data_IF_809397898467
#
_entry.id   IF_809397898467
#
_cell.length_a   1.000
_cell.length_b   1.000
_cell.length_c   1.000
_cell.angle_alpha   90.00
_cell.angle_beta   90.00
_cell.angle_gamma   90.00
#
_symmetry.space_group_name_H-M   'P 1'
#
loop_
_entity.id
_entity.type
_entity.pdbx_description
1 polymer ?
#
# COMPACT_ATOMS: atom_id res chain seq x y z
N UNK A 1 1.47 -0.18 -24.19
CA UNK A 1 2.27 -1.12 -22.63
C UNK A 1 0.91 -2.50 -22.21
N UNK A 2 -0.30 -1.83 -21.93
CA UNK A 2 -1.19 -2.63 -21.58
C UNK A 2 -1.37 -4.32 -22.08
N UNK A 3 -1.37 -4.09 -23.29
CA UNK A 3 -0.94 -5.38 -24.22
C UNK A 3 0.22 -6.07 -24.06
N UNK A 4 1.19 -5.61 -23.53
CA UNK A 4 2.47 -6.12 -23.46
C UNK A 4 2.30 -7.02 -22.44
N UNK A 5 1.84 -6.43 -21.20
CA UNK A 5 1.46 -6.75 -19.97
C UNK A 5 0.76 -8.32 -19.93
N UNK A 6 -0.30 -7.77 -20.89
CA UNK A 6 -1.20 -9.26 -21.11
C UNK A 6 -0.55 -10.17 -21.90
N UNK A 7 0.13 -10.26 -22.39
CA UNK A 7 1.41 -10.83 -23.43
C UNK A 7 2.32 -11.84 -22.42
N UNK A 8 2.60 -10.80 -21.49
CA UNK A 8 3.09 -11.48 -20.55
C UNK A 8 3.01 -12.63 -19.34
N UNK A 9 1.39 -11.96 -19.07
CA UNK A 9 0.44 -12.81 -18.17
C UNK A 9 0.18 -14.13 -18.84
N UNK A 10 -0.04 -13.74 -20.45
CA UNK A 10 -0.35 -14.97 -21.31
C UNK A 10 0.42 -16.21 -21.57
N UNK A 11 1.45 -15.51 -21.24
CA UNK A 11 3.09 -16.58 -21.49
C UNK A 11 3.25 -17.31 -20.02
N UNK A 12 3.57 -16.71 -18.66
CA UNK A 12 2.98 -17.45 -17.84
C UNK A 12 1.86 -18.47 -17.55
N UNK A 13 0.47 -18.13 -18.15
CA UNK A 13 -0.60 -19.00 -17.87
C UNK A 13 -0.48 -20.26 -18.93
N UNK A 14 0.13 -20.19 -20.13
CA UNK A 14 0.28 -21.02 -21.13
C UNK A 14 1.37 -21.49 -21.12
N UNK A 15 2.36 -21.44 -19.85
CA UNK A 15 4.04 -21.77 -19.90
C UNK A 15 4.33 -21.93 -21.32
N UNK A 16 4.36 -20.70 -22.07
CA UNK A 16 4.77 -20.36 -23.39
C UNK A 16 6.48 -19.21 -23.23
N UNK A 17 7.59 -20.19 -23.34
CA UNK A 17 8.79 -19.57 -23.50
C UNK A 17 8.78 -18.62 -24.49
N UNK A 18 8.52 -18.52 -25.44
CA UNK A 18 8.57 -18.03 -26.57
C UNK A 18 7.62 -16.70 -26.44
N UNK A 19 6.52 -16.65 -25.96
CA UNK A 19 6.04 -15.12 -26.04
C UNK A 19 6.38 -14.91 -24.47
N UNK A 20 7.07 -15.77 -23.65
CA UNK A 20 7.58 -14.92 -22.33
C UNK A 20 9.09 -13.91 -22.84
N UNK A 21 9.97 -14.50 -23.25
CA UNK A 21 11.08 -13.40 -24.08
C UNK A 21 10.41 -12.74 -25.00
N UNK A 22 9.58 -12.88 -25.65
CA UNK A 22 8.85 -12.12 -27.02
C UNK A 22 8.01 -10.84 -25.88
N UNK A 23 7.58 -10.68 -24.71
CA UNK A 23 6.62 -9.73 -23.98
C UNK A 23 7.31 -9.51 -22.89
N UNK A 24 8.70 -10.05 -22.61
CA UNK A 24 9.84 -9.27 -22.12
C UNK A 24 10.53 -8.06 -22.84
N UNK A 25 10.58 -8.74 -24.32
CA UNK A 25 11.64 -7.43 -25.07
C UNK A 25 10.81 -6.20 -25.30
N UNK A 26 9.68 -6.74 -25.58
CA UNK A 26 8.89 -5.59 -25.44
C UNK A 26 8.55 -4.68 -24.37
N UNK A 27 8.63 -5.30 -23.20
CA UNK A 27 8.49 -4.30 -21.79
C UNK A 27 9.62 -3.82 -21.33
N UNK A 28 10.92 -4.24 -21.62
CA UNK A 28 12.23 -3.06 -21.75
C UNK A 28 12.02 -2.03 -21.64
N UNK A 29 11.71 -1.26 -22.94
CA UNK A 29 11.49 -0.48 -23.37
C UNK A 29 11.04 0.59 -22.36
N UNK A 30 9.38 0.10 -22.02
CA UNK A 30 8.59 0.72 -21.04
C UNK A 30 9.30 1.06 -19.50
N UNK A 31 10.13 -0.09 -19.40
CA UNK A 31 10.61 0.11 -18.32
C UNK A 31 11.96 1.57 -18.19
N UNK A 32 12.93 1.40 -19.15
CA UNK A 32 13.51 2.42 -19.15
C UNK A 32 12.77 3.98 -19.74
N UNK A 33 11.43 3.77 -20.32
CA UNK A 33 10.80 4.81 -20.27
C UNK A 33 10.10 5.71 -18.91
N UNK A 34 9.82 4.23 -18.24
CA UNK A 34 9.15 4.95 -16.78
C UNK A 34 10.30 4.78 -15.39
N UNK A 35 11.15 5.37 -15.87
CA UNK A 35 11.96 5.43 -14.94
C UNK A 35 11.86 4.10 -13.84
N UNK A 36 12.13 3.44 -13.83
CA UNK A 36 12.20 1.51 -13.29
C UNK A 36 13.66 0.88 -13.20
N UNK A 37 14.34 2.31 -12.98
CA UNK A 37 15.99 1.87 -13.03
C UNK A 37 16.28 0.27 -12.78
N UNK A 38 15.35 -0.20 -11.80
CA UNK A 38 16.24 -1.55 -11.34
C UNK A 38 15.71 -3.08 -12.09
N UNK A 39 14.79 -2.48 -12.80
CA UNK A 39 14.16 -3.69 -13.71
C UNK A 39 15.24 -3.45 -15.21
N UNK A 40 14.81 -2.07 -15.21
CA UNK A 40 15.82 -1.68 -16.57
C UNK A 40 16.99 -1.55 -16.72
N UNK A 41 17.90 -1.86 -15.67
CA UNK A 41 19.18 -2.46 -15.68
C UNK A 41 18.91 -4.07 -15.75
N UNK A 42 18.21 -4.82 -15.25
CA UNK A 42 18.40 -6.18 -14.80
C UNK A 42 17.85 -7.06 -16.09
N UNK A 43 16.70 -6.49 -16.76
CA UNK A 43 15.95 -7.39 -17.45
C UNK A 43 16.32 -7.80 -18.55
N UNK A 44 16.81 -6.44 -19.38
CA UNK A 44 17.84 -6.87 -20.31
C UNK A 44 19.21 -8.22 -20.29
N UNK A 45 19.89 -8.29 -19.13
CA UNK A 45 20.60 -9.23 -19.00
C UNK A 45 19.42 -10.59 -18.77
N UNK A 46 18.66 -10.28 -17.45
CA UNK A 46 18.04 -11.91 -17.35
C UNK A 46 17.35 -11.83 -18.95
N UNK A 47 16.87 -11.25 -19.85
CA UNK A 47 16.68 -11.51 -21.13
C UNK A 47 17.87 -12.08 -22.26
N UNK A 48 18.63 -11.61 -22.10
CA UNK A 48 19.85 -12.00 -22.63
C UNK A 48 20.21 -13.72 -22.92
N UNK A 49 20.30 -13.84 -20.95
CA UNK A 49 20.46 -15.72 -20.53
C UNK A 49 19.49 -15.93 -21.01
N UNK A 50 18.01 -15.85 -20.90
CA UNK A 50 16.99 -16.68 -21.58
C UNK A 50 17.12 -17.10 -22.91
N UNK A 51 17.52 -15.66 -23.72
CA UNK A 51 17.67 -16.24 -25.16
C UNK A 51 19.07 -16.99 -25.64
N UNK A 52 20.01 -16.72 -24.94
CA UNK A 52 20.91 -17.83 -24.58
C UNK A 52 21.43 -19.50 -24.49
N UNK A 53 20.09 -19.50 -23.69
CA UNK A 53 20.07 -21.08 -22.99
C UNK A 53 20.26 -22.32 -23.81
N UNK A 54 19.41 -21.50 -25.53
CA UNK A 54 19.59 -22.74 -26.02
C UNK A 54 21.10 -23.04 -26.49
N UNK A 55 22.22 -21.93 -26.38
CA UNK A 55 23.53 -21.77 -27.02
C UNK A 55 24.57 -22.55 -25.76
N UNK A 56 23.82 -22.37 -24.63
CA UNK A 56 24.85 -22.10 -23.31
C UNK A 56 24.38 -23.75 -22.19
N UNK A 57 23.03 -24.00 -22.55
CA UNK A 57 22.03 -25.16 -21.67
C UNK A 57 21.23 -25.87 -22.04
N UNK A 58 21.53 -26.50 -23.95
CA UNK A 58 20.32 -27.01 -24.86
C UNK A 58 19.08 -27.54 -23.40
N UNK A 59 19.86 -28.44 -22.64
CA UNK A 59 18.95 -29.53 -21.85
C UNK A 59 18.07 -28.78 -21.09
N UNK A 60 18.44 -27.59 -20.77
CA UNK A 60 17.38 -26.60 -19.67
C UNK A 60 16.75 -25.51 -20.50
N UNK A 61 17.03 -25.68 -21.95
CA UNK A 61 16.31 -24.38 -22.82
C UNK A 61 14.90 -25.36 -23.23
N UNK A 62 15.35 -26.61 -23.62
CA UNK A 62 14.17 -27.50 -23.81
C UNK A 62 13.28 -27.75 -23.12
N UNK A 63 13.31 -27.73 -21.59
CA UNK A 63 12.48 -28.12 -20.40
C UNK A 63 11.82 -26.74 -20.35
N UNK A 64 12.20 -25.97 -20.78
CA UNK A 64 11.54 -24.30 -20.65
C UNK A 64 10.75 -24.66 -21.95
N UNK A 65 11.09 -24.69 -22.81
CA UNK A 65 10.35 -25.03 -23.87
C UNK A 65 8.76 -26.32 -23.91
N UNK A 66 9.80 -26.77 -23.00
CA UNK A 66 8.50 -27.57 -22.31
C UNK A 66 7.73 -27.75 -20.95
N UNK A 67 7.33 -25.91 -20.60
CA UNK A 67 6.46 -25.02 -19.84
C UNK A 67 7.24 -25.35 -18.14
N UNK A 68 8.19 -26.01 -18.30
CA UNK A 68 9.01 -25.75 -16.91
C UNK A 68 10.15 -24.84 -16.22
N UNK A 69 9.58 -23.89 -16.95
CA UNK A 69 9.54 -22.56 -16.20
C UNK A 69 8.70 -21.82 -15.28
N UNK A 70 7.78 -22.57 -15.55
CA UNK A 70 6.38 -21.88 -14.18
C UNK A 70 5.72 -22.95 -13.43
N UNK A 71 4.97 -22.91 -12.50
CA UNK A 71 4.78 -23.74 -11.82
C UNK A 71 2.80 -23.96 -11.96
N UNK A 72 2.73 -24.86 -11.71
CA UNK A 72 1.14 -25.84 -12.06
C UNK A 72 1.04 -26.16 -10.20
N UNK A 73 -0.12 -25.70 -9.95
CA UNK A 73 -0.64 -25.80 -8.89
C UNK A 73 -2.22 -26.75 -8.76
N UNK A 74 -2.55 -26.65 -9.83
CA UNK A 74 -4.05 -27.48 -10.71
C UNK A 74 -3.44 -28.21 -11.67
N UNK A 75 -4.07 -29.43 -12.36
CA UNK A 75 -4.52 -29.86 -13.40
C UNK A 75 -5.47 -28.84 -14.65
N UNK A 76 -5.63 -27.46 -13.77
CA UNK A 76 -6.18 -26.67 -15.05
C UNK A 76 -5.42 -26.12 -16.08
N UNK A 77 -6.48 -25.83 -17.22
CA UNK A 77 -5.44 -24.81 -18.86
C UNK A 77 -5.69 -23.50 -17.83
N UNK A 78 -4.87 -22.95 -18.82
CA UNK A 78 -4.35 -21.19 -18.25
C UNK A 78 -4.27 -20.99 -16.79
N UNK A 79 -4.01 -21.84 -15.81
CA UNK A 79 -3.60 -21.69 -14.58
C UNK A 79 -2.17 -21.82 -14.11
N UNK A 80 -1.48 -21.66 -15.03
CA UNK A 80 0.36 -21.86 -14.46
C UNK A 80 0.56 -20.49 -13.63
N UNK A 81 1.68 -20.35 -13.07
CA UNK A 81 2.22 -18.69 -12.44
C UNK A 81 3.38 -19.05 -12.03
N UNK A 82 4.02 -17.39 -11.96
CA UNK A 82 5.31 -17.45 -11.75
C UNK A 82 5.83 -18.06 -10.78
N UNK A 83 6.78 -18.63 -10.97
CA UNK A 83 7.69 -19.11 -9.39
C UNK A 83 7.81 -18.63 -8.25
N UNK A 84 7.62 -16.69 -8.19
CA UNK A 84 7.82 -16.38 -7.30
C UNK A 84 6.48 -16.36 -6.60
N UNK A 85 5.30 -15.92 -7.13
CA UNK A 85 3.89 -16.12 -7.06
C UNK A 85 3.89 -17.69 -6.73
N UNK A 86 4.32 -18.38 -6.86
CA UNK A 86 4.05 -19.56 -6.32
C UNK A 86 4.59 -19.98 -5.04
N UNK A 87 5.52 -19.44 -5.02
CA UNK A 87 6.67 -19.01 -3.33
C UNK A 87 6.15 -18.55 -2.61
N UNK A 88 6.08 -17.35 -3.04
CA UNK A 88 4.48 -16.70 -1.82
C UNK A 88 3.35 -16.72 -1.42
N UNK A 89 2.98 -17.96 -1.99
CA UNK A 89 1.57 -18.32 -2.22
C UNK A 89 2.12 -19.69 -1.00
N UNK A 90 3.00 -20.45 -1.35
CA UNK A 90 3.11 -21.56 -0.51
C UNK A 90 3.53 -21.03 0.90
N UNK A 91 4.31 -20.05 0.89
CA UNK A 91 4.86 -19.31 2.25
C UNK A 91 3.70 -18.72 2.90
N UNK A 92 2.78 -18.11 2.59
CA UNK A 92 1.67 -17.97 3.10
C UNK A 92 0.79 -18.89 3.86
N UNK A 93 1.04 -20.31 3.22
CA UNK A 93 0.23 -21.44 4.44
C UNK A 93 1.13 -21.72 5.40
N UNK A 94 2.43 -21.47 5.57
CA UNK A 94 3.22 -21.34 6.89
C UNK A 94 3.43 -20.31 7.22
N UNK A 95 3.10 -18.77 6.99
CA UNK A 95 3.07 -17.50 7.83
C UNK A 95 2.31 -17.97 8.86
N UNK A 96 2.06 -17.51 10.37
CA UNK A 96 1.19 -17.35 10.82
C UNK A 96 1.05 -15.64 10.42
N UNK A 97 -0.51 -15.16 11.26
CA UNK A 97 -0.91 -13.88 11.46
C UNK A 97 0.35 -12.64 11.63
N UNK A 98 1.57 -12.57 12.11
CA UNK A 98 2.73 -12.39 12.26
C UNK A 98 3.61 -12.02 11.29
N UNK A 99 3.65 -12.34 10.47
CA UNK A 99 4.49 -12.75 9.24
C UNK A 99 5.81 -13.63 9.66
N UNK A 100 6.59 -13.48 8.67
CA UNK A 100 8.11 -13.96 9.11
C UNK A 100 9.24 -12.99 9.77
N UNK A 101 8.68 -12.16 10.72
CA UNK A 101 9.37 -11.08 11.29
C UNK A 101 10.34 -12.59 12.60
N UNK A 102 11.54 -11.75 12.52
CA UNK A 102 12.48 -12.40 13.59
C UNK A 102 12.94 -14.41 13.07
N UNK A 103 12.54 -14.23 11.71
CA UNK A 103 12.59 -16.12 11.69
C UNK A 103 14.11 -16.25 11.09
N UNK A 104 14.67 -15.16 10.69
CA UNK A 104 16.02 -15.53 10.01
C UNK A 104 16.66 -14.73 11.49
N UNK A 105 16.67 -14.71 12.58
CA UNK A 105 17.16 -14.26 13.57
C UNK A 105 17.51 -15.32 14.87
N UNK A 106 16.48 -16.35 14.72
CA UNK A 106 16.77 -17.68 15.28
C UNK A 106 17.20 -18.82 14.61
N UNK A 107 17.93 -19.43 14.58
CA UNK A 107 17.92 -20.77 13.69
C UNK A 107 17.04 -21.60 14.19
N UNK A 108 16.47 -22.04 14.95
CA UNK A 108 15.61 -22.60 15.53
C UNK A 108 14.54 -22.51 14.78
N UNK A 109 13.89 -21.03 14.60
CA UNK A 109 13.04 -20.97 13.84
C UNK A 109 13.05 -21.05 12.63
N UNK A 110 14.12 -20.53 12.34
CA UNK A 110 14.37 -21.09 10.80
C UNK A 110 14.58 -22.48 10.03
N UNK A 111 15.14 -22.92 11.00
CA UNK A 111 14.91 -24.52 10.61
C UNK A 111 13.69 -25.35 10.70
N UNK A 112 12.63 -24.82 11.66
CA UNK A 112 11.11 -25.14 11.86
C UNK A 112 10.79 -24.69 10.75
N UNK A 113 10.75 -23.51 10.12
CA UNK A 113 10.11 -22.92 9.26
C UNK A 113 10.25 -23.47 7.61
N UNK A 114 12.31 -23.64 7.41
CA UNK A 114 12.33 -24.44 6.27
C UNK A 114 12.46 -25.81 6.08
N UNK A 115 11.80 -27.19 7.41
CA UNK A 115 12.08 -28.42 7.38
C UNK A 115 10.45 -28.88 7.60
N UNK A 116 9.88 -28.35 8.73
CA UNK A 116 9.13 -28.58 9.42
C UNK A 116 7.58 -28.10 8.74
N UNK A 117 8.11 -26.83 8.14
CA UNK A 117 7.00 -25.90 7.59
C UNK A 117 6.22 -26.45 6.42
N UNK A 118 7.18 -27.48 5.08
CA UNK A 118 7.02 -28.15 4.15
C UNK A 118 5.94 -29.18 3.92
N UNK A 119 6.86 -29.97 6.01
CA UNK A 119 5.89 -31.50 6.10
C UNK A 119 4.96 -30.71 6.47
N UNK A 120 4.45 -30.31 7.30
CA UNK A 120 3.35 -30.02 7.99
C UNK A 120 2.61 -29.22 6.87
N UNK A 121 2.85 -28.62 5.81
CA UNK A 121 1.84 -28.30 4.39
C UNK A 121 1.70 -29.39 3.84
N UNK A 122 2.39 -30.33 4.02
CA UNK A 122 2.04 -31.53 2.79
C UNK A 122 1.59 -32.51 3.55
N UNK A 123 1.70 -32.70 5.31
CA UNK A 123 0.27 -33.49 5.86
C UNK A 123 -0.80 -33.08 5.81
N UNK A 124 -1.21 -31.99 5.80
CA UNK A 124 -1.99 -30.82 5.81
C UNK A 124 -3.38 -31.78 4.35
N UNK A 125 -2.20 -30.78 3.16
CA UNK A 125 -2.69 -31.29 1.77
C UNK A 125 -3.62 -33.16 1.62
N UNK A 126 -2.54 -33.49 2.31
CA UNK A 126 -2.77 -35.24 2.62
C UNK A 126 -4.10 -35.48 3.16
N UNK A 127 -4.27 -34.82 4.35
CA UNK A 127 -5.29 -34.94 5.44
C UNK A 127 -6.75 -34.05 4.91
N UNK A 128 -6.50 -33.21 4.04
CA UNK A 128 -7.66 -32.47 3.08
C UNK A 128 -7.77 -33.28 1.81
N UNK A 129 -7.31 -33.99 1.19
CA UNK A 129 -7.39 -34.99 0.62
C UNK A 129 -8.19 -36.12 0.62
N UNK A 130 -7.62 -36.60 1.72
CA UNK A 130 -8.27 -38.17 2.76
C UNK A 130 -9.65 -38.22 2.83
N UNK A 131 -9.96 -36.67 3.32
CA UNK A 131 -11.52 -36.21 4.22
C UNK A 131 -11.80 -36.00 2.82
N UNK A 132 -12.36 -36.11 1.76
CA UNK A 132 -13.09 -35.61 0.56
C UNK A 132 -13.66 -34.40 0.67
N UNK A 133 -13.25 -33.64 1.66
CA UNK A 133 -13.48 -32.03 1.75
C UNK A 133 -13.66 -31.12 0.56
N UNK A 134 -13.18 -31.77 -0.54
CA UNK A 134 -12.55 -31.22 -1.57
C UNK A 134 -12.71 -31.50 -3.01
N UNK A 135 -13.57 -33.24 -2.53
CA UNK A 135 -13.92 -33.74 -4.25
C UNK A 135 -15.00 -33.05 -4.25
N UNK A 136 -15.77 -31.98 -3.90
CA UNK A 136 -16.91 -31.13 -4.79
C UNK A 136 -16.42 -30.07 -5.75
N UNK A 137 -16.37 -30.99 -6.84
CA UNK A 137 -15.87 -30.62 -7.77
C UNK A 137 -14.36 -31.05 -8.72
N UNK A 138 -13.93 -31.91 -9.54
CA UNK A 138 -13.13 -31.77 -10.03
C UNK A 138 -13.23 -31.01 -11.57
N UNK A 139 -13.86 -29.86 -11.55
CA UNK A 139 -13.91 -29.04 -12.32
C UNK A 139 -12.33 -28.80 -12.66
N UNK A 140 -12.18 -29.16 -13.86
CA UNK A 140 -10.66 -28.55 -14.94
C UNK A 140 -10.93 -27.34 -15.45
N UNK A 141 -12.45 -26.68 -15.63
CA UNK A 141 -12.31 -25.23 -16.02
C UNK A 141 -12.26 -24.29 -14.68
N UNK A 142 -11.97 -22.98 -15.34
CA UNK A 142 -11.82 -22.40 -14.48
C UNK A 142 -13.46 -21.62 -14.12
N UNK A 143 -13.63 -21.06 -12.94
CA UNK A 143 -14.69 -20.20 -13.06
C UNK A 143 -15.53 -19.54 -13.75
N UNK A 144 -14.41 -18.60 -14.57
CA UNK A 144 -15.07 -17.82 -15.50
C UNK A 144 -15.75 -18.46 -16.56
N UNK A 145 -15.14 -20.24 -16.90
CA UNK A 145 -15.44 -20.89 -18.05
C UNK A 145 -16.89 -21.43 -17.80
N UNK A 146 -17.84 -20.72 -16.82
CA UNK A 146 -18.99 -21.08 -17.08
C UNK A 146 -20.11 -20.67 -17.87
N UNK A 147 -21.30 -21.49 -18.60
CA UNK A 147 -22.05 -20.50 -19.39
C UNK A 147 -22.89 -19.19 -18.87
N UNK A 148 -22.91 -18.95 -17.35
CA UNK A 148 -23.67 -18.11 -17.18
C UNK A 148 -22.40 -16.83 -16.76
N UNK A 149 -20.88 -17.05 -16.68
CA UNK A 149 -20.40 -15.98 -16.46
C UNK A 149 -19.86 -15.51 -18.14
N UNK A 150 -19.87 -16.30 -18.83
CA UNK A 150 -19.81 -16.04 -20.29
C UNK A 150 -21.23 -15.11 -20.72
N UNK A 151 -22.23 -15.31 -20.29
CA UNK A 151 -23.27 -14.77 -20.91
C UNK A 151 -23.32 -13.42 -20.42
N UNK A 152 -22.85 -13.53 -18.97
CA UNK A 152 -23.01 -11.74 -17.91
C UNK A 152 -21.77 -11.14 -18.87
N UNK A 153 -20.61 -11.80 -19.38
CA UNK A 153 -19.73 -10.75 -20.14
C UNK A 153 -19.65 -10.27 -21.22
N UNK A 154 -20.89 -10.94 -22.35
CA UNK A 154 -21.15 -10.75 -23.29
C UNK A 154 -22.25 -9.54 -23.18
N UNK A 155 -22.98 -9.43 -22.46
CA UNK A 155 -24.20 -8.52 -21.97
C UNK A 155 -23.24 -7.32 -21.28
N UNK A 156 -22.50 -7.54 -20.58
CA UNK A 156 -21.45 -6.51 -20.04
C UNK A 156 -21.12 -5.74 -21.87
N UNK A 157 -20.33 -6.84 -22.36
CA UNK A 157 -19.75 -5.95 -23.93
C UNK A 157 -20.44 -5.32 -24.52
N UNK A 158 -22.05 -6.00 -24.56
CA UNK A 158 -23.04 -5.30 -25.52
C UNK A 158 -23.64 -4.13 -24.60
N UNK A 159 -23.61 -3.86 -23.53
CA UNK A 159 -23.64 -2.69 -23.09
C UNK A 159 -22.43 -1.27 -22.86
N UNK A 160 -21.69 -1.87 -22.73
CA UNK A 160 -20.57 -1.42 -23.44
C UNK A 160 -20.15 -0.49 -24.66
N UNK A 161 -20.53 -1.67 -25.74
CA UNK A 161 -20.32 -1.42 -27.19
C UNK A 161 -21.79 -0.48 -27.51
N UNK A 162 -22.95 -0.72 -26.96
CA UNK A 162 -23.97 0.56 -27.20
C UNK A 162 -23.73 2.11 -26.27
N UNK A 163 -22.84 2.39 -25.23
CA UNK A 163 -22.68 3.07 -24.74
C UNK A 163 -21.29 3.87 -25.84
N UNK A 164 -20.40 2.78 -26.28
CA UNK A 164 -19.60 3.97 -27.34
C UNK A 164 -19.91 4.25 -28.04
N UNK A 165 -21.21 4.07 -28.69
CA UNK A 165 -21.72 4.29 -30.27
C UNK A 165 -22.54 5.36 -29.87
N UNK A 166 -23.39 5.59 -28.67
CA UNK A 166 -24.42 6.01 -28.36
C UNK A 166 -23.73 7.57 -28.26
N UNK A 167 -22.42 7.26 -27.41
CA UNK A 167 -21.48 8.97 -26.72
C UNK A 167 -20.57 9.05 -28.09
N UNK A 168 -20.73 8.35 -29.17
CA UNK A 168 -19.91 8.34 -30.55
C UNK A 168 -18.54 7.69 -30.06
N UNK A 169 -18.32 6.79 -30.89
CA UNK A 169 -17.85 6.00 -31.09
C UNK A 169 -15.63 6.30 -31.04
N UNK A 170 -15.48 6.02 -29.93
CA UNK A 170 -13.98 7.04 -29.67
C UNK A 170 -12.56 6.44 -30.69
N UNK A 171 -13.28 4.73 -31.45
CA UNK A 171 -12.48 4.17 -32.02
C UNK A 171 -12.65 4.79 -33.44
N UNK A 172 -13.38 5.32 -33.69
CA UNK A 172 -13.66 6.04 -35.13
C UNK A 172 -13.01 7.40 -35.28
N UNK A 173 -12.43 7.82 -34.60
CA UNK A 173 -12.35 9.58 -34.44
C UNK A 173 -10.68 9.40 -34.95
N UNK A 174 -10.59 9.95 -36.16
CA UNK A 174 -9.21 10.02 -36.37
C UNK A 174 -8.66 11.69 -35.81
N UNK A 175 -8.39 11.23 -34.72
CA UNK A 175 -7.61 12.70 -33.90
C UNK A 175 -6.14 12.52 -33.67
N UNK A 176 -5.54 13.21 -33.79
CA UNK A 176 -4.19 13.02 -32.89
C UNK A 176 -4.22 13.08 -31.42
N UNK A 177 -5.22 13.63 -31.07
CA UNK A 177 -5.33 14.27 -29.49
C UNK A 177 -5.67 13.16 -29.11
N UNK A 178 -5.69 13.37 -27.49
CA UNK A 178 -5.53 12.72 -26.65
C UNK A 178 -6.51 12.40 -25.75
N UNK A 179 -8.02 11.73 -25.47
CA UNK A 179 -9.14 12.05 -25.17
C UNK A 179 -9.35 11.31 -24.34
N UNK A 180 -10.40 12.04 -23.23
CA UNK A 180 -11.07 10.77 -22.26
C UNK A 180 -12.22 10.75 -22.54
N UNK A 181 -12.58 9.23 -22.22
CA UNK A 181 -13.32 8.74 -23.09
C UNK A 181 -14.40 8.60 -22.70
N UNK A 182 -15.70 9.16 -21.73
CA UNK A 182 -16.35 10.26 -20.94
C UNK A 182 -17.13 11.13 -21.31
N UNK A 183 -15.57 12.22 -21.25
CA UNK A 183 -16.10 13.62 -20.98
C UNK A 183 -15.80 14.05 -22.70
N UNK A 184 -15.11 13.18 -23.59
CA UNK A 184 -14.17 13.80 -24.89
C UNK A 184 -13.75 15.22 -24.36
N UNK A 185 -12.65 15.47 -22.99
CA UNK A 185 -11.65 16.21 -22.96
C UNK A 185 -10.57 15.91 -23.72
N UNK A 186 -10.11 16.71 -23.99
CA UNK A 186 -8.78 16.93 -25.16
C UNK A 186 -7.57 17.29 -24.07
N UNK A 187 -6.67 16.03 -23.63
CA UNK A 187 -5.51 16.38 -22.80
C UNK A 187 -4.82 17.17 -23.76
N UNK A 188 -3.91 18.30 -23.02
CA UNK A 188 -3.01 19.18 -23.80
C UNK A 188 -2.14 18.57 -24.50
N UNK A 189 -1.64 18.94 -25.62
CA UNK A 189 -1.21 18.45 -26.94
C UNK A 189 0.07 17.54 -26.48
N UNK A 190 1.32 17.89 -25.19
CA UNK A 190 2.53 17.75 -24.53
C UNK A 190 2.33 16.54 -24.08
N UNK A 191 1.10 16.44 -23.73
CA UNK A 191 0.54 14.45 -23.31
C UNK A 191 0.34 13.83 -23.99
N UNK A 192 -0.47 14.26 -25.38
CA UNK A 192 -0.66 13.42 -26.54
C UNK A 192 0.69 13.17 -27.09
N UNK A 193 1.72 13.98 -27.13
CA UNK A 193 2.71 13.86 -27.88
C UNK A 193 3.69 12.50 -26.47
N UNK A 194 3.29 12.87 -25.39
CA UNK A 194 4.42 12.31 -24.28
C UNK A 194 4.40 10.77 -24.38
N UNK A 195 2.84 10.26 -24.66
CA UNK A 195 2.16 9.29 -25.00
C UNK A 195 2.49 8.02 -26.06
N UNK A 196 2.36 9.36 -27.38
CA UNK A 196 3.09 8.81 -28.40
C UNK A 196 4.07 8.34 -28.57
N UNK A 197 5.30 9.35 -27.72
CA UNK A 197 6.54 8.87 -28.11
C UNK A 197 7.50 8.09 -27.02
N UNK A 198 6.25 8.13 -25.94
CA UNK A 198 6.90 6.79 -25.06
C UNK A 198 7.64 5.89 -24.53
N UNK A 199 7.06 5.10 -25.56
CA UNK A 199 7.90 3.97 -26.23
C UNK A 199 9.03 4.31 -26.62
N UNK A 200 9.39 5.01 -27.45
CA UNK A 200 10.27 5.61 -28.68
C UNK A 200 11.23 6.17 -27.58
N UNK A 201 10.80 6.86 -26.97
CA UNK A 201 12.13 7.58 -25.69
C UNK A 201 12.92 6.19 -24.92
N UNK A 202 12.05 5.08 -24.03
CA UNK A 202 12.16 4.24 -23.73
C UNK A 202 13.22 3.44 -24.88
N UNK A 203 12.67 2.70 -25.60
CA UNK A 203 13.74 1.91 -27.06
C UNK A 203 14.93 3.29 -27.03
N UNK A 204 15.16 4.51 -27.02
CA UNK A 204 16.33 5.16 -27.39
C UNK A 204 17.42 4.97 -26.23
N UNK A 205 16.73 5.04 -25.02
CA UNK A 205 17.26 4.79 -23.90
C UNK A 205 18.13 3.48 -23.91
N UNK A 206 17.35 2.56 -23.78
CA UNK A 206 17.42 1.33 -24.41
C UNK A 206 18.65 0.93 -24.91
N UNK A 207 18.90 1.50 -26.21
CA UNK A 207 20.07 1.38 -27.11
C UNK A 207 21.17 1.73 -26.82
N UNK A 208 21.01 3.03 -26.13
CA UNK A 208 22.55 4.20 -25.50
C UNK A 208 22.57 2.98 -24.23
N UNK A 209 21.77 2.13 -23.17
CA UNK A 209 22.66 1.82 -22.25
C UNK A 209 23.29 0.70 -22.94
N UNK A 210 22.83 -0.12 -24.18
CA UNK A 210 23.36 -1.81 -24.83
C UNK A 210 24.75 -1.20 -24.80
N UNK A 211 24.74 -0.07 -26.10
CA UNK A 211 25.94 0.84 -26.71
C UNK A 211 26.91 1.02 -25.55
N UNK A 212 26.52 1.15 -24.68
CA UNK A 212 27.35 1.85 -23.42
C UNK A 212 28.42 0.38 -22.87
N UNK A 213 27.23 -0.37 -22.77
CA UNK A 213 28.16 -1.83 -22.68
C UNK A 213 28.73 -2.51 -22.99
N UNK A 214 28.55 -2.09 -24.06
CA UNK A 214 29.83 -2.55 -25.22
C UNK A 214 31.66 -1.78 -25.34
N UNK A 215 31.03 -0.90 -24.71
CA UNK A 215 32.20 -0.06 -24.39
C UNK A 215 33.58 -1.03 -23.79
N UNK A 216 34.33 -1.10 -24.34
CA UNK A 216 35.33 -1.43 -23.48
C UNK A 216 36.56 -0.53 -22.56
N UNK A 217 36.15 0.37 -22.56
CA UNK A 217 37.26 1.14 -21.89
C UNK A 217 36.67 1.36 -19.74
N UNK A 218 35.99 1.02 -19.68
CA UNK A 218 34.80 0.81 -18.67
C UNK A 218 33.61 0.35 -18.15
N UNK A 219 33.37 -0.35 -17.38
CA UNK A 219 32.26 -1.05 -16.79
C UNK A 219 30.80 -0.27 -16.21
N UNK A 220 30.00 0.42 -17.25
CA UNK A 220 29.07 1.07 -16.60
C UNK A 220 27.52 0.59 -16.03
N UNK A 221 27.51 -0.63 -16.00
CA UNK A 221 26.91 -1.47 -15.67
C UNK A 221 26.01 -1.03 -14.59
N UNK A 222 26.99 -0.30 -13.20
CA UNK A 222 26.65 -0.50 -12.13
C UNK A 222 26.62 1.27 -11.93
N UNK A 223 26.76 1.98 -12.73
CA UNK A 223 26.43 3.70 -12.91
C UNK A 223 25.33 4.05 -13.27
N UNK A 224 24.48 5.07 -12.22
CA UNK A 224 23.13 5.69 -12.20
C UNK A 224 22.34 6.01 -13.53
N UNK A 225 21.10 5.16 -14.34
CA UNK A 225 20.68 5.59 -15.03
C UNK A 225 19.66 6.86 -15.06
N UNK A 226 20.42 7.47 -16.11
CA UNK A 226 19.66 8.80 -16.06
C UNK A 226 18.06 9.01 -16.17
N UNK A 227 17.61 9.51 -15.01
CA UNK A 227 15.89 9.50 -15.31
C UNK A 227 15.19 10.34 -16.73
N UNK A 228 14.29 9.94 -16.85
CA UNK A 228 13.48 10.73 -17.75
C UNK A 228 12.94 11.65 -17.05
N UNK A 229 12.72 12.49 -17.32
CA UNK A 229 11.27 13.92 -16.67
C UNK A 229 10.22 13.43 -17.66
N UNK A 230 9.60 12.75 -16.74
CA UNK A 230 7.68 12.54 -16.91
C UNK A 230 7.06 12.92 -15.72
N UNK A 231 6.24 13.63 -16.84
CA UNK A 231 5.35 13.86 -15.66
C UNK A 231 3.79 14.18 -16.59
N UNK A 232 3.29 12.48 -16.22
CA UNK A 232 1.77 12.32 -17.20
C UNK A 232 0.69 13.10 -16.29
N UNK A 233 -0.11 13.49 -17.29
CA UNK A 233 -1.20 14.56 -16.29
C UNK A 233 -0.90 15.76 -15.37
N UNK A 234 -0.02 15.97 -15.06
CA UNK A 234 0.06 17.38 -14.41
C UNK A 234 0.19 18.90 -15.06
N UNK A 235 -0.44 19.38 -14.87
CA UNK A 235 -0.12 20.86 -15.58
C UNK A 235 0.47 21.78 -14.21
N UNK A 236 1.93 21.99 -14.80
CA UNK A 236 2.91 23.12 -13.61
C UNK A 236 2.01 24.32 -14.16
N UNK A 237 1.58 24.53 -12.93
CA UNK A 237 1.07 25.81 -12.60
C UNK A 237 2.10 26.59 -13.05
N UNK A 238 2.99 27.35 -13.14
CA UNK A 238 3.97 28.48 -13.03
C UNK A 238 3.72 29.24 -11.90
N UNK A 239 4.21 29.55 -11.21
CA UNK A 239 3.40 31.11 -10.93
C UNK A 239 5.04 31.45 -9.62
N UNK A 240 5.85 32.00 -9.74
CA UNK A 240 6.92 32.82 -9.57
C UNK A 240 7.34 32.77 -7.96
N UNK A 241 8.71 32.14 -7.39
CA UNK A 241 8.72 32.69 -6.22
C UNK A 241 9.08 34.22 -6.53
N UNK A 242 9.33 35.25 -5.39
CA UNK A 242 9.66 34.90 -3.98
C UNK A 242 8.96 36.33 -2.87
N UNK A 243 9.10 35.15 -1.58
CA UNK A 243 9.06 35.98 -0.04
C UNK A 243 8.20 36.78 0.11
N UNK A 244 7.25 36.57 1.19
CA UNK A 244 7.86 36.32 2.69
C UNK A 244 6.96 37.99 2.97
N UNK A 245 6.41 38.50 3.77
CA UNK A 245 6.49 39.90 4.82
C UNK A 245 5.21 40.05 6.02
N UNK A 246 5.08 39.60 7.33
CA UNK A 246 6.31 39.92 7.89
C UNK A 246 7.33 38.57 7.75
N UNK A 247 7.02 37.25 8.18
CA UNK A 247 7.39 36.82 7.17
C UNK A 247 6.05 36.06 6.15
N UNK A 248 5.15 36.82 6.42
CA UNK A 248 3.99 36.90 5.40
C UNK A 248 3.83 35.78 4.68
N UNK A 249 3.63 34.57 4.98
CA UNK A 249 3.27 33.23 3.84
C UNK A 249 1.25 33.54 4.33
N UNK A 250 1.03 34.54 3.67
CA UNK A 250 -0.10 34.38 3.22
C UNK A 250 -0.89 33.09 3.25
N UNK A 251 -0.23 32.41 2.34
CA UNK A 251 -0.29 30.46 2.38
C UNK A 251 0.69 29.82 3.19
N UNK A 252 0.55 28.65 3.38
CA UNK A 252 1.61 27.84 4.02
C UNK A 252 0.88 26.87 3.03
N UNK A 253 2.11 25.81 2.36
CA UNK A 253 1.66 24.73 1.75
C UNK A 253 2.83 23.75 2.19
N UNK A 254 2.45 22.24 2.30
CA UNK A 254 3.75 21.02 2.86
C UNK A 254 3.71 20.61 1.44
N UNK A 255 4.79 20.03 0.65
CA UNK A 255 5.00 18.98 -0.86
C UNK A 255 5.38 17.88 0.28
N UNK A 256 4.03 16.71 0.27
CA UNK A 256 4.07 15.48 0.73
C UNK A 256 4.00 14.64 -0.42
N UNK A 257 4.91 13.46 0.17
CA UNK A 257 5.23 12.22 -1.33
C UNK A 257 6.51 12.65 -1.97
N UNK A 258 6.87 11.79 -2.91
CA UNK A 258 7.70 11.60 -3.73
C UNK A 258 7.67 11.14 -5.27
N UNK A 259 8.11 11.72 -6.24
CA UNK A 259 7.67 11.22 -7.54
C UNK A 259 6.16 11.61 -8.08
N UNK A 260 5.64 10.61 -8.47
CA UNK A 260 4.22 11.05 -8.83
C UNK A 260 3.64 10.96 -7.71
N UNK A 261 3.62 11.06 -6.80
CA UNK A 261 2.86 11.04 -5.65
C UNK A 261 3.18 12.09 -4.76
N UNK A 262 4.17 13.12 -5.03
CA UNK A 262 4.03 14.64 -4.70
C UNK A 262 2.65 15.19 -4.88
N UNK A 263 2.53 15.90 -4.16
CA UNK A 263 1.42 16.81 -3.89
C UNK A 263 1.66 17.81 -2.88
N UNK A 264 1.20 19.11 -3.33
CA UNK A 264 1.11 20.01 -2.38
C UNK A 264 0.07 20.43 -1.71
N UNK A 265 0.04 20.15 0.04
CA UNK A 265 -1.27 20.44 1.01
C UNK A 265 -1.17 21.92 1.68
N UNK A 266 -2.47 22.58 1.03
CA UNK A 266 -2.65 23.57 1.73
C UNK A 266 -3.02 23.85 3.16
N UNK A 267 -2.41 24.07 4.13
CA UNK A 267 -2.20 24.01 5.80
C UNK A 267 -3.04 25.10 5.95
N UNK A 268 -3.14 26.32 5.47
CA UNK A 268 -3.67 27.33 5.34
C UNK A 268 -5.27 27.34 5.13
N UNK A 269 -5.82 26.97 4.68
CA UNK A 269 -7.15 26.25 4.05
C UNK A 269 -7.32 25.09 5.18
N UNK A 270 -6.68 24.08 5.05
CA UNK A 270 -6.97 22.64 6.05
C UNK A 270 -7.11 23.49 7.62
N UNK A 271 -6.43 24.68 7.94
CA UNK A 271 -6.43 25.45 9.15
C UNK A 271 -8.14 25.95 9.58
N UNK A 272 -8.44 26.60 8.41
CA UNK A 272 -10.27 26.90 8.46
C UNK A 272 -10.80 26.40 8.95
N UNK A 273 -10.47 25.32 7.60
CA UNK A 273 -11.86 24.37 7.32
C UNK A 273 -11.81 22.97 9.28
N UNK A 274 -10.76 22.65 9.71
CA UNK A 274 -10.56 22.26 10.52
C UNK A 274 -10.84 22.80 12.01
N UNK A 275 -10.73 24.65 12.10
CA UNK A 275 -11.39 25.05 13.30
C UNK A 275 -10.72 24.95 14.20
N UNK A 276 -10.53 26.38 14.99
CA UNK A 276 -9.49 26.59 15.94
C UNK A 276 -9.31 25.97 16.73
N UNK A 277 -10.48 25.18 17.92
CA UNK A 277 -10.16 24.32 18.66
C UNK A 277 -9.57 22.97 18.06
N UNK A 278 -9.85 22.87 17.09
CA UNK A 278 -9.77 20.97 16.31
C UNK A 278 -8.02 21.01 16.42
N UNK A 279 -7.40 22.64 15.87
CA UNK A 279 -6.17 22.73 15.29
C UNK A 279 -5.26 22.54 16.64
N UNK A 280 -6.25 22.99 17.34
CA UNK A 280 -5.25 23.43 18.76
C UNK A 280 -4.94 22.00 19.59
N UNK A 281 -6.10 21.25 19.57
CA UNK A 281 -6.17 20.06 19.80
C UNK A 281 -5.32 18.67 19.20
N UNK A 282 -4.82 18.81 18.01
CA UNK A 282 -4.49 17.73 16.70
C UNK A 282 -3.72 17.21 17.72
N UNK A 283 -2.44 17.78 18.25
CA UNK A 283 -1.20 16.66 18.94
C UNK A 283 -1.86 15.67 19.39
N UNK A 284 -2.50 16.45 20.65
CA UNK A 284 -3.17 15.12 21.27
C UNK A 284 -3.77 13.69 20.79
N UNK A 285 -4.88 14.46 20.19
CA UNK A 285 -5.92 13.65 19.19
C UNK A 285 -4.62 12.64 18.33
N UNK A 286 -4.29 13.08 17.57
CA UNK A 286 -2.88 11.82 16.53
C UNK A 286 -2.29 11.27 17.67
N UNK A 287 -1.63 11.93 18.87
CA UNK A 287 -1.17 10.73 19.55
C UNK A 287 -1.63 9.84 20.05
N UNK A 288 -3.34 10.18 20.71
CA UNK A 288 -3.87 9.32 21.27
C UNK A 288 -4.64 8.37 20.42
N UNK A 289 -5.07 8.85 19.23
CA UNK A 289 -5.45 7.96 17.89
C UNK A 289 -4.63 6.77 17.65
N UNK A 290 -2.93 6.79 18.16
CA UNK A 290 -2.11 6.31 17.53
C UNK A 290 -1.06 7.05 16.76
N UNK A 291 0.24 7.09 17.09
CA UNK A 291 1.08 7.37 15.89
C UNK A 291 2.50 6.12 15.97
N UNK A 292 3.64 6.77 15.84
CA UNK A 292 4.55 5.50 15.71
C UNK A 292 5.21 5.45 17.39
N UNK A 293 5.36 6.14 18.25
CA UNK A 293 5.22 6.09 19.49
C UNK A 293 4.40 5.67 20.24
N UNK A 294 2.97 5.40 19.87
CA UNK A 294 1.90 5.74 20.66
C UNK A 294 0.74 4.52 20.20
N UNK A 295 0.43 3.44 20.78
CA UNK A 295 -0.31 2.89 19.99
C UNK A 295 -1.46 3.00 19.74
N UNK A 296 -2.28 2.42 19.15
CA UNK A 296 -3.44 2.61 18.41
C UNK A 296 -5.02 1.85 18.89
N UNK A 297 -5.96 2.62 18.82
CA UNK A 297 -7.15 1.58 19.34
C UNK A 297 -7.66 0.76 17.95
N UNK A 298 -7.45 -0.68 18.58
CA UNK A 298 -7.66 -2.08 18.04
C UNK A 298 -9.45 -1.61 16.89
N UNK A 299 -9.47 -1.79 16.08
CA UNK A 299 -11.00 -1.54 14.85
C UNK A 299 -11.03 -0.36 14.92
N UNK A 300 -10.15 1.02 15.08
CA UNK A 300 -10.90 2.27 15.17
C UNK A 300 -9.53 2.85 14.43
N UNK A 301 -9.78 3.79 13.17
CA UNK A 301 -9.04 4.50 12.34
C UNK A 301 -9.38 5.79 13.26
N UNK A 302 -8.44 6.79 12.27
CA UNK A 302 -8.44 8.07 12.60
C UNK A 302 -9.69 8.73 12.14
N UNK A 303 -10.34 8.41 10.75
CA UNK A 303 -11.36 8.95 10.17
C UNK A 303 -12.70 8.46 11.42
N UNK A 304 -12.80 7.52 12.05
CA UNK A 304 -13.59 7.12 13.45
C UNK A 304 -13.77 8.09 14.30
N UNK A 305 -12.42 7.95 15.11
CA UNK A 305 -12.23 8.91 15.96
C UNK A 305 -12.32 10.29 15.75
N UNK A 306 -12.43 10.92 14.77
CA UNK A 306 -12.55 12.10 14.34
C UNK A 306 -13.85 12.22 14.14
N UNK A 307 -14.80 11.29 13.68
CA UNK A 307 -16.13 11.43 13.65
C UNK A 307 -16.71 11.24 15.06
N UNK A 308 -16.35 10.82 15.78
CA UNK A 308 -16.20 10.96 17.40
C UNK A 308 -16.27 12.07 17.97
N UNK A 309 -15.11 13.11 17.48
CA UNK A 309 -14.93 14.30 17.89
C UNK A 309 -15.79 15.32 17.59
N UNK A 310 -16.60 14.76 16.58
CA UNK A 310 -17.29 16.17 15.92
C UNK A 310 -18.68 15.55 16.26
N UNK A 311 -18.82 14.65 17.20
CA UNK A 311 -20.00 14.81 18.52
C UNK A 311 -19.62 14.98 19.56
N UNK A 312 -18.57 14.58 20.34
CA UNK A 312 -17.71 14.94 21.89
C UNK A 312 -17.43 16.00 21.94
N UNK A 313 -17.83 17.15 21.56
CA UNK A 313 -17.29 18.58 21.63
C UNK A 313 -16.66 18.82 23.04
N UNK A 314 -17.45 17.97 24.40
CA UNK A 314 -16.14 18.31 25.54
C UNK A 314 -14.81 17.64 25.01
N UNK A 315 -14.69 16.59 24.49
CA UNK A 315 -13.48 16.24 24.00
C UNK A 315 -12.33 17.28 23.82
N UNK A 316 -12.70 18.54 23.00
CA UNK A 316 -12.07 19.57 22.41
C UNK A 316 -10.86 20.11 23.51
N UNK A 317 -11.88 20.83 24.88
CA UNK A 317 -10.85 21.35 26.26
C UNK A 317 -9.89 20.49 26.64
N UNK A 318 -10.05 18.84 26.26
CA UNK A 318 -9.21 18.13 27.06
C UNK A 318 -7.79 18.11 26.26
N UNK A 319 -8.09 17.86 24.74
CA UNK A 319 -7.46 17.40 23.68
C UNK A 319 -6.11 19.10 23.41
N UNK A 320 -6.93 20.24 23.58
CA UNK A 320 -6.15 21.42 23.76
C UNK A 320 -5.37 21.40 24.97
N UNK A 321 -5.56 21.00 26.40
CA UNK A 321 -4.64 21.56 27.51
C UNK A 321 -3.71 20.15 27.23
N UNK A 322 -4.35 18.96 27.16
CA UNK A 322 -3.13 17.68 26.81
C UNK A 322 -2.15 17.91 25.52
N UNK A 323 -2.25 19.02 24.82
CA UNK A 323 -1.41 19.28 23.06
C UNK A 323 -0.60 20.29 23.89
N UNK A 324 -0.28 20.89 24.74
CA UNK A 324 0.07 22.54 25.35
C UNK A 324 0.95 22.19 26.86
N UNK A 325 1.97 20.98 26.65
CA UNK A 325 2.72 20.55 28.01
C UNK A 325 2.45 21.14 29.37
N UNK A 326 1.13 19.37 29.03
CA UNK A 326 0.53 19.31 30.55
C UNK A 326 1.06 18.73 31.85
N UNK A 327 1.08 19.34 33.17
CA UNK A 327 1.82 19.23 34.33
C UNK A 327 1.62 17.75 34.63
N UNK A 328 0.21 17.21 34.44
CA UNK A 328 -0.51 15.86 34.62
C UNK A 328 -1.52 15.72 33.75
N UNK A 329 -1.77 14.58 33.56
CA UNK A 329 -3.56 13.93 33.26
C UNK A 329 -4.50 14.18 34.37
N UNK A 330 -5.18 14.89 34.67
CA UNK A 330 -6.29 14.78 35.85
C UNK A 330 -7.28 13.84 35.85
N UNK A 331 -7.80 13.15 36.87
CA UNK A 331 -8.99 12.68 36.44
C UNK A 331 -10.45 12.95 36.06
N UNK A 332 -10.39 14.23 35.73
CA UNK A 332 -11.64 15.16 35.09
C UNK A 332 -10.98 14.95 33.63
N UNK A 333 -9.46 14.85 33.25
CA UNK A 333 -9.38 14.75 31.76
C UNK A 333 -9.72 13.46 31.32
N UNK A 334 -9.49 12.10 32.63
CA UNK A 334 -9.56 11.36 32.01
C UNK A 334 -10.86 10.78 31.86
N UNK A 335 -11.63 11.07 32.95
CA UNK A 335 -13.34 10.86 32.98
C UNK A 335 -13.97 11.39 31.01
N UNK A 336 -13.43 12.21 30.41
CA UNK A 336 -13.76 12.94 29.26
C UNK A 336 -13.30 11.77 28.47
N UNK A 337 -11.40 11.33 28.28
CA UNK A 337 -11.16 10.62 27.39
C UNK A 337 -11.73 9.14 27.61
N UNK A 338 -12.32 8.79 28.81
CA UNK A 338 -13.20 7.44 28.96
C UNK A 338 -14.81 7.69 28.51
N UNK A 339 -15.41 8.73 27.71
CA UNK A 339 -16.40 9.04 27.48
C UNK A 339 -16.20 8.80 26.21
N UNK A 340 -14.92 9.58 25.56
CA UNK A 340 -14.72 9.62 24.07
C UNK A 340 -14.65 8.44 23.47
N UNK A 341 -13.92 7.27 24.56
CA UNK A 341 -13.33 5.77 23.95
C UNK A 341 -14.88 5.27 23.87
N UNK A 342 -15.59 5.06 24.89
CA UNK A 342 -16.69 4.61 25.07
C UNK A 342 -17.94 4.85 24.06
N UNK A 343 -17.81 6.46 23.55
CA UNK A 343 -18.56 6.80 22.43
C UNK A 343 -17.75 6.33 20.80
N UNK A 344 -16.63 6.83 20.75
CA UNK A 344 -15.62 5.44 19.53
C UNK A 344 -15.98 4.51 19.47
N UNK A 345 -16.37 3.01 20.38
CA UNK A 345 -16.21 2.01 20.48
C UNK A 345 -17.91 1.64 20.24
N UNK A 346 -18.74 2.46 21.04
CA UNK A 346 -20.27 2.26 21.07
C UNK A 346 -21.06 4.10 21.33
N UNK A 347 -22.08 4.05 20.03
CA UNK A 347 -22.56 5.31 20.62
C UNK A 347 -23.92 5.34 21.12
N UNK A 348 -24.33 3.64 20.93
CA UNK A 348 -25.68 3.64 22.03
C UNK A 348 -25.39 3.27 23.34
N UNK A 349 -23.74 3.24 23.96
CA UNK A 349 -23.62 3.21 25.49
C UNK A 349 -24.22 4.47 26.21
N UNK A 350 -24.91 4.05 27.36
CA UNK A 350 -25.13 5.14 28.35
C UNK A 350 -24.37 4.26 29.33
N UNK A 351 -23.22 3.53 29.52
CA UNK A 351 -22.17 3.70 30.25
C UNK A 351 -21.13 4.81 30.91
N UNK A 352 -21.41 4.95 32.32
CA UNK A 352 -20.33 5.67 32.88
C UNK A 352 -18.99 5.92 32.84
N UNK A 353 -18.40 4.98 32.93
CA UNK A 353 -17.60 3.68 33.01
C UNK A 353 -17.33 3.17 31.42
N UNK A 354 -15.25 3.26 31.42
CA UNK A 354 -15.25 1.76 30.18
C UNK A 354 -14.86 0.32 30.55
N UNK A 355 -14.91 0.45 31.98
CA UNK A 355 -15.33 -1.37 32.77
C UNK A 355 -16.79 -1.64 32.43
N UNK A 356 -17.70 -1.08 33.00
CA UNK A 356 -18.89 -1.21 32.58
C UNK A 356 -19.47 -0.99 31.19
N UNK A 357 -18.98 -0.22 30.51
CA UNK A 357 -19.34 -0.33 28.54
C UNK A 357 -18.54 -2.00 28.23
N UNK A 358 -17.30 -2.26 28.55
CA UNK A 358 -16.62 -3.31 28.15
C UNK A 358 -17.74 -4.78 28.94
N UNK A 359 -18.05 -4.72 29.94
CA UNK A 359 -18.72 -5.40 30.56
C UNK A 359 -20.32 -5.51 29.50
N UNK A 360 -21.20 -4.52 29.02
CA UNK A 360 -22.51 -4.42 28.64
C UNK A 360 -21.89 -5.04 27.39
N UNK A 361 -20.86 -4.68 26.57
CA UNK A 361 -20.65 -4.59 25.21
C UNK A 361 -20.28 -6.53 25.00
N UNK A 362 -19.56 -6.48 25.65
CA UNK A 362 -19.13 -8.35 25.85
C UNK A 362 -20.47 -8.95 26.41
N UNK A 363 -20.90 -9.08 27.58
CA UNK A 363 -21.99 -9.94 28.55
C UNK A 363 -23.52 -9.48 27.34
N UNK A 364 -24.13 -8.26 27.12
CA UNK A 364 -25.35 -8.10 26.68
C UNK A 364 -25.12 -8.14 25.25
N UNK A 365 -24.37 -7.34 24.48
CA UNK A 365 -24.19 -7.31 22.93
C UNK A 365 -23.20 -8.49 22.43
N UNK A 366 -22.66 -9.21 22.89
CA UNK A 366 -22.21 -10.85 22.24
C UNK A 366 -20.55 -10.36 21.36
N UNK A 367 -20.31 -9.08 21.77
CA UNK A 367 -18.96 -7.95 21.09
C UNK A 367 -17.98 -9.44 21.17
N UNK A 368 -16.65 -10.02 20.38
CA UNK A 368 -15.85 -10.35 20.70
C UNK A 368 -14.62 -9.42 20.85
N UNK A 369 -13.75 -10.56 22.28
CA UNK A 369 -13.07 -9.46 22.85
C UNK A 369 -11.98 -8.20 22.17
N UNK A 370 -11.94 -8.84 21.11
CA UNK A 370 -11.36 -8.15 20.01
C UNK A 370 -11.77 -6.52 19.77
N UNK A 371 -13.41 -6.58 19.25
CA UNK A 371 -13.78 -5.28 19.69
C UNK A 371 -14.56 -4.35 20.36
N UNK A 372 -14.15 -5.00 21.59
CA UNK A 372 -14.93 -4.09 22.80
C UNK A 372 -13.04 -2.74 23.49
N UNK A 373 -13.57 -2.09 23.81
CA UNK A 373 -12.59 -0.62 24.02
C UNK A 373 -11.61 -1.54 25.71
N UNK A 374 -10.43 -1.02 25.42
CA UNK A 374 -9.70 -1.19 26.18
C UNK A 374 -9.75 -1.05 27.92
N UNK A 375 -9.03 -1.78 28.56
CA UNK A 375 -9.45 -1.47 30.46
C UNK A 375 -9.34 -0.36 30.67
N UNK A 376 -9.92 0.36 32.10
CA UNK A 376 -9.45 1.33 32.42
C UNK A 376 -8.00 1.78 32.73
N UNK A 377 -7.09 0.64 33.20
CA UNK A 377 -6.06 0.93 33.71
C UNK A 377 -5.12 0.83 32.53
N UNK A 378 -5.89 0.28 31.55
CA UNK A 378 -4.58 0.14 30.01
C UNK A 378 -5.14 1.85 29.67
N UNK A 379 -6.00 2.19 29.50
CA UNK A 379 -6.60 3.68 29.14
C UNK A 379 -5.42 4.54 29.83
N UNK A 380 -5.58 4.44 31.08
CA UNK A 380 -4.87 5.91 31.88
C UNK A 380 -3.43 5.73 31.24
N UNK A 381 -2.87 4.59 31.52
CA UNK A 381 -1.48 4.43 30.59
C UNK A 381 -1.08 5.23 29.53
N UNK A 382 -2.29 4.21 28.28
CA UNK A 382 -2.06 5.23 26.84
C UNK A 382 -2.46 6.79 26.76
N UNK A 383 -3.63 7.34 27.92
CA UNK A 383 -3.57 8.72 27.85
C UNK A 383 -2.77 9.52 28.33
N UNK A 384 -1.62 8.82 29.22
CA UNK A 384 -0.46 9.47 29.44
C UNK A 384 0.68 9.23 28.36
N UNK A 385 0.48 8.45 27.60
CA UNK A 385 1.77 8.46 26.97
C UNK A 385 1.59 9.44 25.81
N UNK A 386 -0.02 9.25 25.16
CA UNK A 386 0.16 10.02 24.44
C UNK A 386 -0.32 11.90 24.69
N UNK A 387 0.01 11.97 26.17
CA UNK A 387 -0.15 13.62 26.76
C UNK A 387 1.58 13.61 27.04
N UNK A 388 2.19 12.79 26.84
CA UNK A 388 3.68 12.88 26.78
C UNK A 388 4.33 13.53 25.61
N UNK A 389 3.91 12.58 24.64
CA UNK A 389 4.28 12.83 23.15
C UNK A 389 3.72 13.88 22.47
N UNK A 390 2.36 14.10 22.68
CA UNK A 390 1.98 15.43 22.30
C UNK A 390 2.21 16.71 22.62
N UNK A 391 2.23 16.52 24.06
CA UNK A 391 1.98 17.93 25.12
C UNK A 391 3.41 18.53 25.50
N UNK A 392 4.49 17.28 25.72
CA UNK A 392 5.56 17.77 26.34
C UNK A 392 6.76 17.43 25.64
N UNK A 393 6.14 16.78 23.81
CA UNK A 393 7.54 16.46 23.19
C UNK A 393 7.05 17.54 21.98
N UNK A 394 5.88 16.93 21.00
CA UNK A 394 5.40 17.85 19.94
C UNK A 394 5.49 19.45 20.28
N UNK A 395 4.70 19.87 21.69
CA UNK A 395 4.01 21.12 21.87
C UNK A 395 5.19 22.23 22.10
N UNK A 396 6.24 21.43 22.21
CA UNK A 396 7.69 22.05 22.38
C UNK A 396 8.66 22.58 21.17
N UNK A 397 7.95 22.10 19.94
CA UNK A 397 8.71 22.21 18.69
C UNK A 397 8.89 23.57 18.23
N UNK A 398 9.03 24.82 19.35
CA UNK A 398 9.08 26.04 18.82
C UNK A 398 10.32 26.96 19.83
N UNK A 399 10.21 25.76 20.61
CA UNK A 399 11.07 26.14 21.75
C UNK A 399 12.83 25.48 21.48
N UNK A 400 13.29 26.84 21.73
CA UNK A 400 14.91 26.90 21.49
C UNK A 400 15.77 25.32 21.98
N UNK A 401 15.23 25.38 23.55
CA UNK A 401 15.63 24.31 24.21
C UNK A 401 14.64 23.54 24.81
N UNK A 402 14.22 21.84 24.70
CA UNK A 402 13.36 21.53 25.28
C UNK A 402 12.90 21.38 26.09
N UNK A 403 12.50 21.27 27.06
CA UNK A 403 12.18 20.61 28.68
C UNK A 403 11.88 19.27 28.72
N UNK A 404 12.46 18.47 28.70
CA UNK A 404 11.69 16.85 28.67
C UNK A 404 11.71 16.16 29.67
N UNK A 405 10.61 16.63 30.40
CA UNK A 405 10.44 15.49 31.61
C UNK A 405 10.64 13.88 31.35
N UNK A 406 11.06 12.89 32.41
CA UNK A 406 11.25 11.95 31.92
C UNK A 406 10.08 11.22 31.98
N UNK A 407 9.62 10.39 31.54
CA UNK A 407 8.78 9.45 30.59
C UNK A 407 8.38 8.46 31.75
N UNK A 408 9.11 8.21 33.08
CA UNK A 408 8.65 7.16 33.47
C UNK A 408 7.41 7.28 34.35
N UNK A 409 6.96 8.63 34.90
CA UNK A 409 5.67 9.03 35.28
C UNK A 409 4.22 9.33 34.35
N UNK A 410 4.71 8.91 33.07
CA UNK A 410 3.79 9.03 31.99
C UNK A 410 3.65 8.04 31.02
N UNK A 411 3.28 6.46 32.07
CA UNK A 411 3.06 5.18 31.47
C UNK A 411 3.76 4.23 30.63
N UNK A 412 5.59 4.76 30.91
CA UNK A 412 6.33 3.81 30.99
C UNK A 412 7.47 3.68 32.08
N UNK A 413 7.66 2.28 31.97
CA UNK A 413 8.37 1.34 33.21
C UNK A 413 9.86 1.34 32.59
N UNK A 414 11.03 1.36 33.55
CA UNK A 414 12.25 1.32 33.28
C UNK A 414 12.23 -0.59 33.62
N UNK A 415 12.66 -1.16 32.45
CA UNK A 415 13.01 -2.44 32.81
C UNK A 415 14.37 -2.82 33.80
N UNK A 416 14.06 -3.49 34.93
CA UNK A 416 14.77 -3.70 36.29
C UNK A 416 14.04 -3.29 37.40
N UNK A 417 12.88 -2.58 36.98
CA UNK A 417 12.40 -1.84 38.54
C UNK A 417 10.77 -2.96 38.74
N UNK A 418 10.65 -4.60 39.02
CA UNK A 418 10.19 -5.31 39.01
C UNK A 418 10.46 -6.64 39.80
#
# INVERSE_FOLDING_TARGET
MELVIFSLIRAFREANFTLYCQALSELIPYFFANNNVNYARWLPVHLRDMLSLHQIHPELALEFHNGKFVVHKSSREFSAMAIDQAHEQANALIKGDGGAVGVTEDPSALRRWMVAGPEVSHLVAQYEAASEAKDASKHIRHHEQTEQVQRVFFEKADRLYKAMNDMGNPFQEETGDLLTLDTKDIAHSSAAEMVGTHYEKGRIKFQEFMKDLESKEKCTFYEPIKRNKMDFFRQELDFGDPKQKELGLEKLWIAFGQGGNLRWIPIHELSLSVGPEKIRGILFFHAFTGCDVVSAFRGKGKKSAWQTWDVCTEASDVFMKLSKYPPTVEDGDLQVLEKFVITMYDRSSTAAGIDDARLDMFARKQKPYEAIPPTRAALIQHAKRAAYQAGCIWGQATVCQMETKSPANWGWTKQGDL
#
